data_IF_054548092690
#
_entry.id   IF_054548092690
#
_cell.length_a   1.000
_cell.length_b   1.000
_cell.length_c   1.000
_cell.angle_alpha   90.00
_cell.angle_beta   90.00
_cell.angle_gamma   90.00
#
_symmetry.space_group_name_H-M   'P 1'
#
loop_
_entity.id
_entity.type
_entity.pdbx_description
1 polymer ?
#
# COMPACT_ATOMS: atom_id res chain seq x y z
N UNK A 1 70.81 19.39 34.75
CA UNK A 1 71.74 19.72 33.57
C UNK A 1 71.09 19.49 31.99
N UNK A 2 70.38 20.78 31.70
CA UNK A 2 70.29 22.22 31.94
C UNK A 2 68.70 22.80 31.12
N UNK A 3 67.74 23.16 31.70
CA UNK A 3 67.33 24.68 31.54
C UNK A 3 67.29 25.46 30.24
N UNK A 4 66.69 25.53 29.69
CA UNK A 4 65.69 26.97 29.63
C UNK A 4 66.24 28.01 28.61
N UNK A 5 65.48 28.00 27.43
CA UNK A 5 65.19 29.55 26.99
C UNK A 5 63.93 29.90 27.01
N UNK A 6 63.64 31.22 28.06
CA UNK A 6 62.34 32.03 27.43
C UNK A 6 62.51 32.43 26.12
N UNK A 7 61.10 33.12 26.33
CA UNK A 7 60.52 34.52 25.82
C UNK A 7 59.51 34.77 24.65
N UNK A 8 57.91 34.78 25.46
CA UNK A 8 57.54 35.80 25.21
C UNK A 8 56.52 36.49 23.27
N UNK A 9 55.69 36.05 23.13
CA UNK A 9 54.85 36.76 22.62
C UNK A 9 53.18 36.55 23.32
N UNK A 10 52.88 37.26 24.13
CA UNK A 10 51.41 37.73 24.34
C UNK A 10 51.23 38.58 23.18
N UNK A 11 49.62 38.05 22.30
CA UNK A 11 49.14 39.08 22.11
C UNK A 11 47.68 38.35 21.92
N UNK A 12 46.50 39.48 21.77
CA UNK A 12 45.39 39.33 21.47
C UNK A 12 44.57 38.44 22.35
N UNK A 13 44.12 38.30 23.45
CA UNK A 13 43.01 37.80 24.05
C UNK A 13 42.31 39.14 24.73
N UNK A 14 41.95 40.24 24.00
CA UNK A 14 41.50 41.94 24.78
C UNK A 14 40.25 41.80 23.66
N UNK A 15 38.73 41.54 24.47
CA UNK A 15 37.79 42.33 23.73
C UNK A 15 37.83 43.56 24.21
N UNK A 16 36.66 44.39 23.26
CA UNK A 16 36.92 45.69 23.41
C UNK A 16 36.41 46.90 24.50
N UNK A 17 36.47 45.80 25.86
CA UNK A 17 36.07 46.60 26.97
C UNK A 17 36.47 45.60 28.36
N UNK A 18 38.00 45.43 27.99
CA UNK A 18 38.79 44.83 28.71
C UNK A 18 38.60 44.18 30.18
N UNK A 19 37.22 43.33 29.82
CA UNK A 19 37.10 42.27 30.69
C UNK A 19 37.29 41.09 30.52
N UNK A 20 37.90 40.12 31.05
CA UNK A 20 38.01 38.56 31.35
C UNK A 20 36.90 37.91 30.82
N UNK A 21 36.69 36.93 29.97
CA UNK A 21 35.67 36.56 29.37
C UNK A 21 35.72 34.88 29.93
N UNK A 22 34.79 35.23 30.87
CA UNK A 22 34.23 34.01 31.43
C UNK A 22 33.60 32.83 31.03
N UNK A 23 34.63 31.28 30.73
CA UNK A 23 34.04 30.20 29.76
C UNK A 23 33.01 29.63 30.68
N UNK A 24 31.82 29.80 30.39
CA UNK A 24 30.74 29.13 30.79
C UNK A 24 30.53 27.88 30.11
N UNK A 25 31.20 26.95 30.84
CA UNK A 25 30.58 25.51 30.34
C UNK A 25 28.93 25.28 31.37
N UNK A 26 27.81 25.67 30.13
CA UNK A 26 26.68 25.38 29.85
C UNK A 26 26.70 23.55 29.84
N UNK A 27 26.69 22.24 30.51
CA UNK A 27 25.99 21.78 30.29
C UNK A 27 24.94 21.44 29.32
N UNK A 28 24.95 20.72 28.32
CA UNK A 28 23.93 20.11 27.19
C UNK A 28 22.93 19.20 28.36
N UNK A 29 22.19 20.05 28.74
CA UNK A 29 20.87 19.46 28.99
C UNK A 29 19.89 19.01 28.41
N UNK A 30 20.20 18.30 27.25
CA UNK A 30 19.30 18.17 26.01
C UNK A 30 18.05 18.08 27.18
N UNK A 31 16.86 19.26 27.46
CA UNK A 31 15.83 19.02 27.45
C UNK A 31 14.44 18.93 26.56
N UNK A 32 14.88 18.09 25.39
CA UNK A 32 13.67 17.81 24.18
C UNK A 32 12.45 17.05 24.80
N UNK A 33 11.70 18.48 24.61
CA UNK A 33 10.01 17.54 24.80
C UNK A 33 9.90 16.82 24.28
N UNK A 34 9.55 15.01 24.68
CA UNK A 34 9.38 14.24 23.47
C UNK A 34 7.89 14.44 22.69
N UNK A 35 7.43 15.87 22.80
CA UNK A 35 6.10 16.29 22.20
C UNK A 35 6.24 16.69 20.79
N UNK A 36 7.37 17.15 20.56
CA UNK A 36 7.48 17.40 19.41
C UNK A 36 7.76 16.64 18.25
N UNK A 37 7.87 15.34 18.46
CA UNK A 37 7.24 14.14 17.33
C UNK A 37 6.42 13.93 17.15
N UNK A 38 4.95 14.98 17.00
CA UNK A 38 3.38 14.95 16.38
C UNK A 38 3.37 14.90 14.96
N UNK A 39 4.11 13.57 14.52
CA UNK A 39 3.49 12.93 13.20
C UNK A 39 3.18 13.89 12.26
N UNK A 40 4.08 14.17 11.49
CA UNK A 40 3.92 14.58 10.12
C UNK A 40 3.50 13.81 9.29
N UNK A 41 2.19 13.42 9.55
CA UNK A 41 1.23 12.36 9.03
C UNK A 41 0.44 14.00 7.57
N UNK A 42 1.05 14.02 6.61
CA UNK A 42 0.32 14.40 5.48
C UNK A 42 -0.99 14.15 5.71
N UNK A 43 -1.78 15.04 5.67
CA UNK A 43 -3.37 15.40 5.28
C UNK A 43 -3.89 13.76 4.35
N UNK A 44 -2.92 13.83 3.37
CA UNK A 44 -3.16 13.39 2.46
C UNK A 44 -2.87 11.88 2.18
N UNK A 45 -2.59 11.37 3.27
CA UNK A 45 -1.85 9.77 3.49
C UNK A 45 -3.11 9.56 4.54
N UNK A 46 -4.19 9.63 4.89
CA UNK A 46 -5.23 9.50 5.36
C UNK A 46 -5.92 8.58 4.75
N UNK A 47 -5.40 7.04 4.89
CA UNK A 47 -6.14 5.72 4.62
C UNK A 47 -7.90 6.19 5.23
N UNK A 48 -8.44 5.97 4.14
CA UNK A 48 -9.97 5.86 4.68
C UNK A 48 -10.21 4.20 5.02
N UNK A 49 -10.99 4.34 6.24
CA UNK A 49 -11.69 2.69 7.06
C UNK A 49 -12.66 2.51 5.74
N UNK A 50 -13.01 1.01 5.59
CA UNK A 50 -14.38 0.74 4.81
C UNK A 50 -15.14 0.72 4.79
N UNK A 51 -15.82 1.15 5.95
CA UNK A 51 -17.30 1.68 6.03
C UNK A 51 -16.94 3.77 5.26
N UNK A 52 -16.29 4.07 5.54
CA UNK A 52 -16.07 5.49 4.53
C UNK A 52 -15.56 4.57 2.98
N UNK A 53 -15.65 3.98 2.42
CA UNK A 53 -14.91 3.56 0.93
C UNK A 53 -16.62 3.78 0.70
N UNK A 54 -17.78 2.97 1.65
CA UNK A 54 -18.82 3.02 0.66
C UNK A 54 -19.35 3.95 0.50
N UNK A 55 -19.17 5.06 1.32
CA UNK A 55 -19.99 6.44 1.18
C UNK A 55 -19.09 7.18 -0.15
N UNK A 56 -20.00 7.17 -1.47
CA UNK A 56 -19.20 7.14 -2.62
C UNK A 56 -19.39 8.87 -2.87
N UNK A 57 -18.65 9.49 -2.29
CA UNK A 57 -18.89 11.19 -2.56
C UNK A 57 -18.29 11.53 -4.01
N UNK A 58 -17.58 10.68 -4.97
CA UNK A 58 -17.31 11.18 -6.39
C UNK A 58 -18.46 11.27 -7.35
N UNK A 59 -18.70 11.91 -8.49
CA UNK A 59 -19.79 12.15 -9.20
C UNK A 59 -19.71 10.68 -10.17
N UNK A 60 -18.64 9.65 -10.19
CA UNK A 60 -18.83 8.53 -11.08
C UNK A 60 -18.29 7.85 -10.13
N UNK A 61 -18.15 6.06 -9.83
CA UNK A 61 -17.49 5.32 -9.55
C UNK A 61 -16.34 5.19 -9.70
N UNK A 62 -15.76 5.49 -10.99
CA UNK A 62 -14.61 5.09 -11.72
C UNK A 62 -13.73 6.41 -11.07
N UNK A 63 -14.26 7.66 -11.12
CA UNK A 63 -13.43 8.84 -10.57
C UNK A 63 -13.30 8.88 -8.78
N UNK A 64 -14.43 8.08 -8.16
CA UNK A 64 -13.82 7.75 -7.10
C UNK A 64 -12.66 7.13 -6.57
N UNK A 65 -12.77 6.05 -7.20
CA UNK A 65 -11.95 4.71 -7.40
C UNK A 65 -10.20 5.44 -7.52
N UNK A 66 -10.26 6.28 -8.92
CA UNK A 66 -9.17 7.01 -9.04
C UNK A 66 -8.44 8.03 -7.86
N UNK A 67 -9.02 8.37 -7.04
CA UNK A 67 -8.85 9.58 -5.91
C UNK A 67 -6.94 8.56 -5.19
N UNK A 68 -6.47 8.89 -5.07
CA UNK A 68 -5.49 8.59 -4.57
C UNK A 68 -5.86 7.47 -3.14
N UNK A 69 -6.19 8.21 -2.21
CA UNK A 69 -6.35 7.58 -1.16
C UNK A 69 -7.56 6.88 -1.16
N UNK A 70 -8.33 6.57 -1.87
CA UNK A 70 -9.22 5.66 -2.10
C UNK A 70 -8.54 4.06 -2.93
N UNK A 71 -7.77 4.61 -3.74
CA UNK A 71 -7.13 3.67 -4.52
C UNK A 71 -5.91 3.02 -2.93
N UNK A 72 -5.38 3.42 -2.50
CA UNK A 72 -4.59 3.35 -1.22
C UNK A 72 -5.29 1.95 -0.42
N UNK A 73 -6.40 3.02 -0.08
CA UNK A 73 -7.31 1.91 0.95
C UNK A 73 -7.81 0.98 0.67
N UNK A 74 -7.94 0.93 -1.11
CA UNK A 74 -8.87 -0.56 -1.57
C UNK A 74 -7.59 -1.41 -1.76
N UNK A 75 -6.22 -0.97 -1.91
CA UNK A 75 -4.99 -1.64 -2.02
C UNK A 75 -4.44 -2.13 -1.31
N UNK A 76 -5.00 -1.80 0.35
CA UNK A 76 -4.70 -2.57 1.54
C UNK A 76 -5.54 -3.61 1.70
N UNK A 77 -6.88 -2.82 1.34
CA UNK A 77 -7.69 -3.83 1.62
C UNK A 77 -7.87 -5.33 0.93
N UNK A 78 -7.29 -5.19 -0.34
CA UNK A 78 -7.25 -5.89 -1.15
C UNK A 78 -5.96 -6.96 -0.69
N UNK A 79 -4.94 -6.50 0.40
CA UNK A 79 -3.18 -6.99 -0.05
C UNK A 79 -4.06 -8.31 1.50
N UNK A 80 -4.55 -7.38 2.57
CA UNK A 80 -5.34 -7.72 3.59
C UNK A 80 -6.26 -9.21 3.29
N UNK A 81 -7.13 -9.03 2.32
CA UNK A 81 -7.79 -10.25 2.13
C UNK A 81 -6.55 -11.59 1.44
N UNK A 82 -5.88 -11.30 0.57
CA UNK A 82 -5.00 -12.11 0.20
C UNK A 82 -4.36 -13.26 1.47
N UNK A 83 -3.89 -12.39 2.21
CA UNK A 83 -3.54 -12.95 3.27
C UNK A 83 -4.14 -13.43 4.47
N UNK A 84 -5.24 -12.87 4.41
CA UNK A 84 -5.82 -13.22 5.95
C UNK A 84 -7.23 -14.24 5.69
N UNK A 85 -7.37 -14.07 4.27
CA UNK A 85 -8.60 -14.92 3.71
C UNK A 85 -8.45 -16.60 3.71
N UNK A 86 -9.25 -17.07 4.79
CA UNK A 86 -9.24 -18.63 4.82
C UNK A 86 -10.66 -19.39 4.77
N UNK A 87 -10.21 -20.65 4.42
CA UNK A 87 -11.32 -21.70 4.13
C UNK A 87 -12.36 -21.77 5.42
N UNK A 88 -13.23 -22.31 5.03
CA UNK A 88 -14.41 -23.17 6.07
C UNK A 88 -13.19 -24.15 7.64
N UNK A 89 -12.54 -24.36 6.28
CA UNK A 89 -11.40 -25.66 6.99
C UNK A 89 -10.15 -24.78 7.86
N UNK A 90 -10.27 -23.71 7.64
CA UNK A 90 -8.88 -22.80 8.57
C UNK A 90 -7.36 -22.49 7.56
N UNK A 91 -7.44 -23.18 6.74
CA UNK A 91 -6.46 -23.09 5.36
C UNK A 91 -6.81 -21.65 4.46
N UNK A 92 -5.34 -21.02 4.46
CA UNK A 92 -5.14 -19.87 3.73
C UNK A 92 -5.47 -20.26 2.37
N UNK A 93 -6.19 -19.88 1.89
CA UNK A 93 -6.43 -20.30 0.36
C UNK A 93 -5.50 -19.78 -0.43
N UNK A 94 -5.44 -18.31 -0.89
CA UNK A 94 -4.41 -17.42 -1.49
C UNK A 94 -3.11 -17.86 -1.25
N UNK A 95 -2.97 -18.05 -0.29
CA UNK A 95 -1.10 -18.26 0.52
C UNK A 95 -0.76 -19.66 -0.49
N UNK A 96 -1.58 -20.63 -0.55
CA UNK A 96 -1.08 -21.67 -1.43
C UNK A 96 -1.72 -21.56 -2.74
N UNK A 97 -2.27 -20.57 -3.50
CA UNK A 97 -2.50 -19.99 -4.51
C UNK A 97 -1.15 -19.36 -4.87
N UNK A 98 -1.03 -18.38 -4.19
CA UNK A 98 0.36 -17.50 -4.66
C UNK A 98 1.66 -18.35 -4.83
N UNK A 99 1.96 -19.43 -3.68
CA UNK A 99 2.94 -20.31 -3.38
C UNK A 99 3.01 -21.50 -4.86
N UNK A 100 1.46 -21.96 -5.41
CA UNK A 100 2.01 -22.76 -6.84
C UNK A 100 2.46 -21.51 -7.52
N UNK A 101 1.81 -20.47 -7.64
CA UNK A 101 2.23 -19.44 -8.71
C UNK A 101 3.29 -19.30 -8.52
N UNK A 102 4.31 -19.20 -7.83
CA UNK A 102 5.29 -18.88 -7.87
C UNK A 102 6.60 -20.23 -8.73
N UNK A 103 5.51 -21.56 -7.76
CA UNK A 103 6.34 -22.99 -8.13
C UNK A 103 6.32 -23.23 -9.62
N UNK A 104 5.41 -22.54 -10.12
CA UNK A 104 4.86 -23.08 -11.85
C UNK A 104 5.54 -21.98 -13.02
N UNK A 105 5.99 -20.70 -11.97
CA UNK A 105 6.62 -19.29 -12.29
C UNK A 105 4.85 -19.08 -13.55
N UNK A 106 3.87 -19.00 -13.11
CA UNK A 106 2.44 -18.70 -13.50
C UNK A 106 2.84 -17.20 -13.67
N UNK A 107 2.24 -16.19 -14.27
CA UNK A 107 1.46 -15.00 -14.53
C UNK A 107 0.30 -14.94 -13.93
N UNK A 108 -0.77 -15.78 -13.96
CA UNK A 108 -2.32 -15.71 -13.58
C UNK A 108 -2.46 -15.98 -12.05
N UNK A 109 -3.02 -15.07 -11.48
CA UNK A 109 -3.72 -15.67 -10.08
C UNK A 109 -5.10 -15.45 -10.07
N UNK A 110 -5.50 -16.52 -9.69
CA UNK A 110 -6.76 -16.78 -9.56
C UNK A 110 -7.61 -16.86 -8.33
N UNK A 111 -8.72 -15.55 -8.65
CA UNK A 111 -9.28 -15.22 -7.28
C UNK A 111 -10.79 -15.54 -7.65
N UNK A 112 -11.37 -15.87 -6.84
CA UNK A 112 -12.93 -16.30 -6.52
C UNK A 112 -13.29 -15.05 -6.27
N UNK A 113 -14.37 -14.65 -6.76
CA UNK A 113 -15.62 -13.31 -6.53
C UNK A 113 -16.58 -13.55 -5.17
N UNK A 114 -16.87 -14.95 -5.31
CA UNK A 114 -17.18 -15.40 -4.03
C UNK A 114 -16.62 -15.29 -2.58
N UNK A 115 -15.45 -15.53 -2.92
CA UNK A 115 -14.38 -15.65 -1.34
C UNK A 115 -14.24 -13.89 -0.94
N UNK A 116 -14.16 -12.97 -2.29
CA UNK A 116 -14.24 -11.49 -2.04
C UNK A 116 -15.56 -11.35 -1.68
N UNK A 117 -16.53 -11.40 -1.58
CA UNK A 117 -17.88 -11.04 -1.63
C UNK A 117 -18.23 -11.20 -0.51
N UNK A 118 -17.85 -12.81 0.01
CA UNK A 118 -18.10 -13.10 1.42
C UNK A 118 -17.44 -12.46 2.38
N UNK A 119 -15.89 -11.80 2.58
CA UNK A 119 -15.42 -11.13 3.15
C UNK A 119 -15.42 -9.61 3.25
N UNK A 120 -15.45 -9.23 1.89
CA UNK A 120 -15.29 -7.58 1.80
C UNK A 120 -16.49 -7.14 0.53
N UNK A 121 -17.52 -7.10 1.12
CA UNK A 121 -18.86 -7.05 -0.59
C UNK A 121 -18.53 -5.74 -0.76
N UNK A 122 -17.69 -4.40 -0.46
CA UNK A 122 -17.82 -3.61 -0.61
C UNK A 122 -16.88 -3.20 -1.91
N UNK A 123 -15.87 -4.46 -1.53
CA UNK A 123 -14.66 -4.38 -2.72
C UNK A 123 -15.20 -4.98 -3.80
N UNK A 124 -15.87 -6.33 -4.03
CA UNK A 124 -17.03 -6.75 -4.48
C UNK A 124 -17.85 -6.40 -5.97
N UNK A 125 -18.58 -5.08 -4.74
CA UNK A 125 -19.74 -4.31 -5.67
C UNK A 125 -18.39 -3.63 -6.81
N UNK A 126 -17.60 -3.10 -6.04
CA UNK A 126 -16.90 -1.89 -7.15
C UNK A 126 -15.77 -2.71 -8.04
N UNK A 127 -15.86 -3.65 -7.91
CA UNK A 127 -14.86 -4.79 -8.83
C UNK A 127 -16.12 -4.96 -9.97
N UNK A 128 -17.48 -5.08 -10.02
CA UNK A 128 -18.56 -5.63 -10.66
C UNK A 128 -18.72 -4.28 -11.55
N UNK A 129 -18.67 -3.43 -10.92
CA UNK A 129 -19.06 -1.92 -11.72
C UNK A 129 -18.33 -1.01 -11.98
N UNK A 130 -17.11 -1.89 -12.01
CA UNK A 130 -15.68 -0.94 -12.56
C UNK A 130 -14.47 -1.64 -12.84
N UNK A 131 -14.70 -2.80 -13.08
CA UNK A 131 -13.82 -3.83 -13.08
C UNK A 131 -11.86 -3.41 -14.06
N UNK A 132 -12.12 -2.42 -15.08
CA UNK A 132 -11.19 -1.90 -15.53
C UNK A 132 -10.15 -1.08 -14.60
N UNK A 133 -10.58 -0.56 -14.06
CA UNK A 133 -9.68 0.24 -12.57
C UNK A 133 -9.46 -0.28 -11.12
N UNK A 134 -10.36 -1.38 -11.06
CA UNK A 134 -9.94 -2.46 -9.60
C UNK A 134 -8.93 -3.67 -10.20
N UNK A 135 -8.99 -4.21 -11.56
CA UNK A 135 -7.77 -4.80 -11.98
C UNK A 135 -6.95 -4.40 -12.09
N UNK A 136 -6.49 -2.98 -12.27
CA UNK A 136 -5.46 -2.31 -12.47
C UNK A 136 -4.32 -2.49 -10.82
N UNK A 137 -5.02 -2.35 -10.09
CA UNK A 137 -5.31 -2.00 -8.59
C UNK A 137 -4.64 -3.42 -7.81
N UNK A 138 -5.49 -4.39 -8.41
CA UNK A 138 -5.32 -6.02 -7.91
C UNK A 138 -4.15 -6.37 -8.25
N UNK A 139 -4.00 -5.86 -9.59
CA UNK A 139 -2.47 -6.75 -9.97
C UNK A 139 -1.52 -6.33 -9.28
N UNK A 140 -1.27 -4.83 -8.93
CA UNK A 140 -0.50 -4.17 -8.24
C UNK A 140 -0.16 -5.10 -6.84
N UNK A 141 -1.04 -5.24 -6.20
CA UNK A 141 -1.44 -5.58 -5.19
C UNK A 141 -0.97 -7.18 -5.01
N UNK A 142 -1.30 -7.83 -6.58
CA UNK A 142 -0.70 -9.20 -6.39
C UNK A 142 0.45 -9.59 -7.04
N UNK A 143 1.22 -8.81 -7.35
CA UNK A 143 2.62 -8.41 -7.41
C UNK A 143 3.15 -8.27 -5.88
N UNK A 144 3.04 -6.86 -5.03
CA UNK A 144 3.46 -7.08 -3.68
C UNK A 144 3.06 -8.48 -3.18
N UNK A 145 1.99 -9.12 -2.93
CA UNK A 145 1.86 -10.11 -1.96
C UNK A 145 2.48 -11.42 -2.30
N UNK A 146 3.36 -11.20 -4.03
CA UNK A 146 3.85 -12.38 -4.34
C UNK A 146 5.16 -12.47 -4.28
N UNK A 147 6.01 -11.05 -4.17
CA UNK A 147 7.07 -10.42 -3.52
C UNK A 147 7.38 -11.04 -2.43
N UNK A 148 6.12 -10.93 -1.27
CA UNK A 148 6.01 -11.12 0.34
C UNK A 148 6.17 -12.72 0.58
N UNK A 149 6.44 -13.41 -0.62
CA UNK A 149 6.53 -14.91 -0.24
C UNK A 149 8.14 -15.48 -1.59
N UNK A 150 7.93 -14.43 -2.28
CA UNK A 150 9.70 -15.10 -3.52
C UNK A 150 10.39 -13.57 -3.29
N UNK A 151 10.88 -13.44 -2.52
CA UNK A 151 11.98 -12.16 -3.01
C UNK A 151 12.33 -12.27 -4.29
N UNK A 152 12.81 -11.38 -5.39
CA UNK A 152 13.11 -11.07 -6.82
C UNK A 152 12.13 -11.99 -7.76
N UNK A 153 10.64 -12.39 -7.75
CA UNK A 153 9.78 -12.92 -8.50
C UNK A 153 9.46 -12.04 -9.70
N UNK A 154 10.01 -10.84 -9.13
CA UNK A 154 10.26 -9.20 -10.70
C UNK A 154 11.04 -9.61 -11.35
N UNK A 155 12.00 -10.60 -10.81
CA UNK A 155 12.79 -11.19 -12.45
C UNK A 155 12.53 -11.86 -13.27
N UNK A 156 11.43 -12.84 -13.19
CA UNK A 156 10.65 -13.87 -13.75
C UNK A 156 10.07 -13.16 -14.81
N UNK A 157 8.78 -12.46 -13.66
CA UNK A 157 7.79 -11.66 -14.46
C UNK A 157 7.24 -10.46 -13.74
N UNK A 158 7.20 -9.16 -14.63
CA UNK A 158 7.28 -8.22 -14.28
C UNK A 158 5.77 -7.78 -13.60
N UNK A 159 4.76 -8.38 -14.05
CA UNK A 159 3.46 -7.94 -14.21
C UNK A 159 2.80 -9.37 -13.28
N UNK A 160 1.58 -9.32 -12.69
CA UNK A 160 0.42 -10.36 -12.52
C UNK A 160 -0.56 -10.35 -12.97
N UNK A 161 -1.36 -10.93 -13.46
CA UNK A 161 -2.74 -10.69 -14.07
C UNK A 161 -3.28 -11.74 -13.02
N UNK A 162 -4.88 -10.87 -11.96
CA UNK A 162 -5.54 -11.47 -11.42
C UNK A 162 -6.75 -11.98 -12.41
N UNK A 163 -7.14 -13.23 -12.59
CA UNK A 163 -8.55 -13.91 -12.83
C UNK A 163 -9.39 -14.21 -12.04
N UNK A 164 -10.41 -12.86 -12.45
CA UNK A 164 -11.61 -13.38 -11.48
C UNK A 164 -12.63 -14.77 -11.74
N UNK A 165 -12.39 -15.79 -10.60
CA UNK A 165 -13.68 -16.85 -11.11
C UNK A 165 -14.71 -16.51 -10.42
N UNK A 166 -15.62 -17.47 -10.50
CA UNK A 166 -17.19 -17.72 -9.91
C UNK A 166 -17.94 -16.63 -9.87
N UNK A 167 -17.91 -15.57 -10.67
CA UNK A 167 -19.06 -14.39 -10.72
C UNK A 167 -20.27 -15.17 -10.95
N UNK A 168 -21.06 -14.30 -9.78
CA UNK A 168 -22.38 -14.89 -9.78
C UNK A 168 -23.38 -14.42 -10.54
N UNK A 169 -23.28 -13.44 -11.33
CA UNK A 169 -24.57 -12.95 -12.98
C UNK A 169 -23.60 -13.74 -14.02
N UNK A 170 -24.45 -14.68 -14.46
CA UNK A 170 -24.22 -15.23 -15.38
C UNK A 170 -25.41 -15.19 -16.67
N UNK A 171 -24.71 -14.31 -18.12
CA UNK A 171 -25.49 -14.02 -19.01
C UNK A 171 -25.29 -14.89 -20.33
N UNK A 172 -26.22 -14.83 -21.08
CA UNK A 172 -26.48 -15.35 -22.36
C UNK A 172 -25.94 -14.40 -23.19
N UNK A 173 -25.55 -14.57 -24.30
CA UNK A 173 -25.05 -13.60 -25.37
C UNK A 173 -25.94 -12.74 -25.88
N UNK A 174 -27.09 -13.27 -25.76
CA UNK A 174 -27.98 -12.71 -26.61
C UNK A 174 -28.81 -11.84 -25.60
N UNK A 175 -28.74 -11.76 -24.27
CA UNK A 175 -29.30 -11.17 -22.98
C UNK A 175 -28.42 -10.00 -22.59
N UNK A 176 -27.26 -9.34 -23.79
CA UNK A 176 -26.18 -8.42 -23.30
C UNK A 176 -27.45 -7.33 -23.64
N UNK A 177 -26.53 -6.05 -22.83
CA UNK A 177 -27.66 -4.93 -23.67
C UNK A 177 -26.44 -3.45 -22.99
N UNK A 178 -26.94 -2.38 -23.15
CA UNK A 178 -25.88 -1.12 -22.88
C UNK A 178 -25.81 -0.72 -21.82
N UNK A 179 -26.55 -1.34 -20.58
CA UNK A 179 -26.96 -1.03 -19.30
C UNK A 179 -25.59 -2.17 -18.43
N UNK A 180 -24.37 -3.02 -19.47
CA UNK A 180 -23.43 -4.17 -19.28
C UNK A 180 -22.25 -3.33 -19.78
N UNK A 181 -22.09 -2.56 -20.34
CA UNK A 181 -21.35 -1.31 -20.60
C UNK A 181 -20.35 -1.00 -19.50
N UNK A 182 -19.18 -1.60 -19.47
CA UNK A 182 -18.03 -1.36 -18.54
C UNK A 182 -18.27 -2.01 -17.25
N UNK A 183 -19.20 -3.01 -17.39
CA UNK A 183 -19.07 -3.72 -15.72
C UNK A 183 -18.49 -5.48 -16.18
N UNK A 184 -18.69 -6.13 -15.41
CA UNK A 184 -17.53 -7.54 -15.23
C UNK A 184 -19.16 -7.94 -15.63
N UNK A 185 -18.89 -9.03 -16.80
CA UNK A 185 -19.97 -10.00 -17.43
C UNK A 185 -19.07 -11.15 -17.15
N UNK A 186 -20.30 -12.33 -16.74
CA UNK A 186 -19.71 -13.91 -17.14
C UNK A 186 -20.46 -14.57 -18.19
N UNK A 187 -20.19 -15.08 -19.55
CA UNK A 187 -20.68 -14.98 -20.34
C UNK A 187 -20.19 -16.66 -20.60
N UNK A 188 -21.54 -17.76 -21.14
CA UNK A 188 -20.61 -19.00 -21.99
C UNK A 188 -21.12 -18.93 -23.33
N UNK A 189 -20.39 -19.98 -23.91
CA UNK A 189 -20.21 -20.12 -25.64
C UNK A 189 -19.79 -20.93 -25.32
N UNK A 190 -19.88 -21.27 -27.52
CA UNK A 190 -19.21 -22.04 -28.32
C UNK A 190 -18.23 -21.29 -28.58
N UNK A 191 -16.86 -22.24 -28.85
CA UNK A 191 -15.73 -21.49 -29.52
C UNK A 191 -15.32 -21.98 -30.77
#
# INVERSE_FOLDING_TARGET
RDQVYLSDAEDDAFGADGLPAQVRRRRHHTDGDPDELMDDVDPTHQELSLESLADVKGPSLVEWILQLNVARSIARELKSFLLEYTDEKGRSVYGARIRTLGEVNSESLEVSYRHLADSKAILALFLALAPAEMLKIFDIVAVEATELHYPNYSQIHQEIHVRIADFPNHFALRDLREKHLNQLVRVSGVV
#
